data_IF_610281973781
#
_entry.id   IF_610281973781
#
_cell.length_a   1.000
_cell.length_b   1.000
_cell.length_c   1.000
_cell.angle_alpha   90.00
_cell.angle_beta   90.00
_cell.angle_gamma   90.00
#
_symmetry.space_group_name_H-M   'P 1'
#
loop_
_entity.id
_entity.type
_entity.pdbx_description
1 polymer ?
#
# COMPACT_ATOMS: atom_id res chain seq x y z
N UNK A 1 -16.48 12.46 -45.26
CA UNK A 1 -15.75 13.65 -44.61
C UNK A 1 -16.53 13.76 -43.36
N UNK A 2 -17.07 12.97 -42.35
CA UNK A 2 -16.94 12.92 -40.92
C UNK A 2 -16.87 11.41 -40.15
N UNK A 3 -16.07 11.11 -40.85
CA UNK A 3 -15.03 9.70 -39.96
C UNK A 3 -13.67 10.47 -39.87
N UNK A 4 -13.43 11.63 -40.59
CA UNK A 4 -11.81 12.25 -40.03
C UNK A 4 -12.25 13.09 -38.85
N UNK A 5 -12.94 14.07 -38.66
CA UNK A 5 -13.41 14.64 -37.25
C UNK A 5 -13.33 13.68 -36.04
N UNK A 6 -14.27 12.28 -35.25
CA UNK A 6 -13.65 11.57 -34.90
C UNK A 6 -12.52 10.53 -34.50
N UNK A 7 -11.18 10.86 -35.21
CA UNK A 7 -10.14 10.46 -34.82
C UNK A 7 -9.19 11.31 -33.89
N UNK A 8 -9.61 12.75 -34.71
CA UNK A 8 -8.54 13.90 -33.90
C UNK A 8 -9.41 14.16 -32.33
N UNK A 9 -10.45 14.13 -32.11
CA UNK A 9 -10.56 13.83 -30.86
C UNK A 9 -10.37 13.16 -29.62
N UNK A 10 -9.85 12.32 -30.48
CA UNK A 10 -9.48 10.58 -29.41
C UNK A 10 -8.07 10.97 -29.14
N UNK A 11 -6.98 11.84 -29.61
CA UNK A 11 -5.78 12.06 -29.48
C UNK A 11 -5.49 13.00 -28.50
N UNK A 12 -6.41 14.19 -28.37
CA UNK A 12 -6.81 15.69 -27.24
C UNK A 12 -6.30 14.81 -25.98
N UNK A 13 -7.68 13.95 -25.84
CA UNK A 13 -8.02 13.47 -24.39
C UNK A 13 -6.96 12.72 -23.64
N UNK A 14 -5.77 11.88 -24.66
CA UNK A 14 -4.60 11.25 -23.68
C UNK A 14 -3.74 11.77 -23.18
N UNK A 15 -3.58 12.84 -23.60
CA UNK A 15 -2.71 13.95 -22.97
C UNK A 15 -3.08 14.32 -21.62
N UNK A 16 -4.32 14.57 -21.11
CA UNK A 16 -4.31 14.75 -19.66
C UNK A 16 -5.00 14.20 -18.71
N UNK A 17 -4.94 12.66 -19.07
CA UNK A 17 -5.54 11.49 -17.79
C UNK A 17 -4.05 10.88 -17.36
N UNK A 18 -2.71 11.99 -17.17
CA UNK A 18 -1.83 11.13 -16.20
C UNK A 18 -1.45 11.06 -14.99
N UNK A 19 -2.76 11.25 -14.55
CA UNK A 19 -2.53 11.12 -13.25
C UNK A 19 -3.86 10.13 -12.44
N UNK A 20 -4.47 9.36 -13.25
CA UNK A 20 -5.79 8.34 -13.07
C UNK A 20 -4.77 7.31 -12.06
N UNK A 21 -3.52 6.92 -12.46
CA UNK A 21 -3.60 5.49 -11.47
C UNK A 21 -2.85 5.48 -10.45
N UNK A 22 -3.89 5.98 -9.13
CA UNK A 22 -3.96 5.35 -8.15
C UNK A 22 -4.56 4.41 -7.46
N UNK A 23 -4.04 3.91 -6.15
CA UNK A 23 -5.39 2.88 -5.50
C UNK A 23 -5.10 2.92 -4.33
N UNK A 24 -6.85 2.98 -3.62
CA UNK A 24 -7.07 3.13 -2.11
C UNK A 24 -6.85 1.95 -1.78
N UNK A 25 -5.78 1.96 -0.88
CA UNK A 25 -5.19 0.92 0.36
C UNK A 25 -5.62 1.21 1.85
N UNK A 26 -6.11 -0.40 2.13
CA UNK A 26 -5.91 0.40 3.81
C UNK A 26 -4.84 -0.61 4.19
N UNK A 27 -3.91 0.36 5.29
CA UNK A 27 -2.83 0.08 5.57
C UNK A 27 -3.05 0.35 7.39
N UNK A 28 -2.90 -1.80 8.05
CA UNK A 28 -2.91 -1.26 9.48
C UNK A 28 -4.63 -0.60 10.12
N UNK A 29 -4.92 -0.82 9.16
CA UNK A 29 -6.44 -0.34 9.34
C UNK A 29 -7.07 0.78 9.15
N UNK A 30 -5.66 1.73 8.65
CA UNK A 30 -6.41 3.15 8.33
C UNK A 30 -6.55 3.18 6.58
N UNK A 31 -7.04 3.99 5.63
CA UNK A 31 -7.31 3.90 4.29
C UNK A 31 -6.32 4.82 4.28
N UNK A 32 -5.11 4.76 3.04
CA UNK A 32 -3.81 5.37 2.36
C UNK A 32 -4.48 5.34 1.33
N UNK A 33 -3.77 6.27 0.02
CA UNK A 33 -3.53 6.31 -0.94
C UNK A 33 -2.59 6.06 -1.52
N UNK A 34 -2.29 4.90 -2.45
CA UNK A 34 -0.88 4.64 -2.95
C UNK A 34 -0.98 5.11 -4.40
N UNK A 35 0.12 6.16 -4.49
CA UNK A 35 0.72 6.50 -5.31
C UNK A 35 1.94 6.18 -5.75
N UNK A 36 2.67 5.99 -7.23
CA UNK A 36 3.69 6.02 -7.51
C UNK A 36 4.46 5.13 -6.35
N UNK A 37 4.24 4.22 -5.42
CA UNK A 37 4.79 3.03 -4.55
C UNK A 37 4.73 3.51 -3.39
N UNK A 38 4.52 5.17 -3.11
CA UNK A 38 4.51 5.86 -1.98
C UNK A 38 3.16 6.38 -0.97
N UNK A 39 3.17 6.15 -0.03
CA UNK A 39 1.47 5.98 0.67
C UNK A 39 1.70 7.63 0.96
N UNK A 40 0.02 7.73 1.17
CA UNK A 40 -0.37 9.44 1.73
C UNK A 40 -1.98 8.71 2.56
N UNK A 41 -1.79 9.90 3.59
CA UNK A 41 -2.90 9.39 4.19
C UNK A 41 -3.34 11.10 4.09
N UNK A 42 -5.02 11.30 3.93
CA UNK A 42 -5.90 11.83 4.19
C UNK A 42 -6.01 12.90 5.89
N UNK A 43 -5.66 14.34 5.12
CA UNK A 43 -5.73 15.40 6.52
C UNK A 43 -6.47 16.52 6.16
N UNK A 44 -6.81 17.03 6.74
CA UNK A 44 -8.01 18.28 7.00
C UNK A 44 -9.55 17.66 6.72
N UNK A 45 -10.34 18.97 6.99
CA UNK A 45 -11.58 19.09 6.72
C UNK A 45 -12.13 17.99 5.94
N UNK A 46 -13.55 17.19 6.27
CA UNK A 46 -14.19 16.33 5.05
C UNK A 46 -14.34 17.20 3.67
N UNK A 47 -14.49 18.30 3.50
CA UNK A 47 -14.90 19.07 2.49
C UNK A 47 -13.40 19.45 1.54
N UNK A 48 -12.18 18.83 2.17
CA UNK A 48 -11.03 19.07 1.34
C UNK A 48 -10.25 17.71 1.37
N UNK A 49 -10.01 17.16 -0.35
CA UNK A 49 -9.31 16.19 -0.18
C UNK A 49 -8.00 15.87 -0.44
N UNK A 50 -7.07 16.21 0.96
CA UNK A 50 -5.75 16.83 0.76
C UNK A 50 -5.02 15.31 1.67
N UNK A 51 -4.09 14.66 0.57
CA UNK A 51 -3.40 13.79 0.73
C UNK A 51 -1.98 13.99 1.18
N UNK A 52 -1.69 13.58 2.23
CA UNK A 52 -0.16 14.10 2.42
C UNK A 52 0.97 12.82 2.51
N UNK A 53 2.04 12.99 2.37
CA UNK A 53 2.83 11.14 2.36
C UNK A 53 3.03 11.47 3.53
N UNK A 54 2.88 10.17 3.98
CA UNK A 54 2.48 9.37 5.44
C UNK A 54 4.11 9.91 6.27
N UNK A 55 4.98 9.59 5.89
CA UNK A 55 6.40 10.28 6.26
C UNK A 55 6.44 11.96 6.50
N UNK A 56 5.52 12.53 6.16
CA UNK A 56 5.63 13.99 6.52
C UNK A 56 5.93 14.13 7.31
N UNK A 57 5.53 13.83 9.15
CA UNK A 57 5.81 14.13 9.98
C UNK A 57 7.15 13.35 10.81
N UNK A 58 7.42 11.90 10.10
CA UNK A 58 8.51 11.61 10.68
C UNK A 58 9.98 11.98 9.87
N UNK A 59 9.88 12.31 8.24
CA UNK A 59 10.83 12.82 7.73
C UNK A 59 11.02 13.87 7.05
N UNK A 60 9.90 14.82 7.27
CA UNK A 60 9.90 16.12 6.95
C UNK A 60 9.58 15.94 5.27
N UNK A 61 8.85 15.07 4.63
CA UNK A 61 8.59 14.81 3.43
C UNK A 61 6.96 16.16 3.05
N UNK A 62 7.40 16.77 2.00
CA UNK A 62 6.45 17.91 1.57
C UNK A 62 5.37 17.13 0.29
N UNK A 63 5.49 15.84 -0.10
CA UNK A 63 5.00 15.34 -1.02
C UNK A 63 3.27 15.58 -0.92
N UNK A 64 2.42 16.09 -1.56
CA UNK A 64 1.02 16.25 -1.23
C UNK A 64 0.58 16.08 -2.38
N UNK A 65 -0.45 15.46 -2.98
CA UNK A 65 -2.18 15.17 -3.80
C UNK A 65 -3.49 15.59 -3.45
N UNK A 66 -3.78 16.10 -3.75
CA UNK A 66 -5.19 16.79 -3.67
C UNK A 66 -6.34 16.36 -4.88
N UNK A 67 -7.12 15.26 -4.37
CA UNK A 67 -8.43 15.37 -5.01
C UNK A 67 -9.32 16.62 -5.16
N UNK A 68 -10.45 15.98 -6.18
CA UNK A 68 -11.67 16.98 -6.17
C UNK A 68 -12.82 15.84 -5.53
N UNK A 69 -13.96 16.24 -5.07
CA UNK A 69 -15.16 15.57 -4.73
C UNK A 69 -15.20 14.06 -5.47
N UNK A 70 -14.86 14.15 -7.04
CA UNK A 70 -14.88 13.00 -7.78
C UNK A 70 -13.95 12.02 -7.12
N UNK A 71 -13.23 12.13 -6.92
CA UNK A 71 -11.65 11.14 -6.74
C UNK A 71 -10.95 11.55 -7.82
N UNK A 72 -10.93 12.39 -8.37
CA UNK A 72 -9.68 12.92 -9.45
C UNK A 72 -8.77 13.36 -9.00
N UNK A 73 -7.95 13.27 -9.39
CA UNK A 73 -6.06 14.11 -9.23
C UNK A 73 -6.22 15.39 -9.87
N UNK A 74 -6.54 16.14 -8.84
CA UNK A 74 -6.64 17.55 -9.39
C UNK A 74 -4.73 18.40 -9.27
N UNK A 75 -4.11 18.12 -8.36
CA UNK A 75 -2.88 18.54 -8.31
C UNK A 75 -2.26 17.40 -7.84
N UNK A 76 -0.65 16.96 -8.00
CA UNK A 76 0.20 16.20 -7.44
C UNK A 76 1.88 16.45 -7.45
N UNK A 77 2.06 16.98 -6.41
CA UNK A 77 3.46 17.31 -5.95
C UNK A 77 4.32 16.22 -5.20
N UNK A 78 5.02 15.34 -6.17
CA UNK A 78 5.53 14.05 -5.57
C UNK A 78 7.05 14.21 -5.60
N UNK A 79 7.97 15.15 -5.49
CA UNK A 79 9.08 15.45 -4.55
C UNK A 79 8.80 14.61 -3.15
N UNK A 80 9.63 13.64 -2.90
CA UNK A 80 9.80 13.15 -1.80
C UNK A 80 11.29 12.70 -1.64
N UNK A 81 11.71 13.48 -0.32
CA UNK A 81 13.00 13.25 0.50
C UNK A 81 13.75 11.79 1.06
N UNK A 82 12.53 10.84 0.37
CA UNK A 82 13.06 9.59 1.04
C UNK A 82 12.31 8.92 0.74
N UNK A 83 13.23 7.59 0.45
CA UNK A 83 13.10 6.13 -0.57
C UNK A 83 11.55 5.93 0.19
N UNK A 84 10.73 4.72 -0.68
CA UNK A 84 9.52 4.78 -0.63
C UNK A 84 9.79 3.45 0.58
N UNK A 85 8.59 3.42 1.03
CA UNK A 85 7.69 2.39 2.09
C UNK A 85 7.79 0.86 1.47
N UNK A 86 8.86 0.01 1.90
CA UNK A 86 8.02 -1.64 1.61
C UNK A 86 7.11 -1.76 2.33
N UNK A 87 6.23 -2.03 1.68
CA UNK A 87 5.16 -2.42 1.03
C UNK A 87 4.75 -4.16 0.35
N UNK A 88 3.96 -4.50 1.44
CA UNK A 88 4.04 -6.12 0.88
C UNK A 88 2.39 -6.61 0.56
N UNK A 89 1.77 -6.46 -0.65
CA UNK A 89 0.28 -7.37 -0.75
C UNK A 89 0.29 -8.16 -0.49
N UNK A 90 -0.93 -8.89 0.34
CA UNK A 90 -1.32 -9.65 0.93
C UNK A 90 -2.47 -10.45 -0.14
N UNK A 91 -2.43 -12.24 -0.32
CA UNK A 91 -3.35 -12.87 -1.06
C UNK A 91 -4.85 -11.78 -0.90
N UNK A 92 -5.09 -11.37 0.44
CA UNK A 92 -6.18 -10.89 0.43
C UNK A 92 -6.56 -9.23 0.33
N UNK A 93 -5.49 -8.79 -0.89
CA UNK A 93 -5.39 -7.18 -0.96
C UNK A 93 -5.22 -6.14 0.03
N UNK A 94 -5.20 -7.00 0.83
CA UNK A 94 -4.30 -6.05 2.23
C UNK A 94 -2.78 -5.78 1.75
N UNK A 95 -2.92 -4.52 2.51
CA UNK A 95 -1.47 -3.94 2.31
C UNK A 95 -0.68 -3.78 4.07
N UNK A 96 0.77 -4.56 4.14
CA UNK A 96 1.61 -4.39 5.19
C UNK A 96 2.55 -3.96 5.10
N UNK A 97 2.76 -2.74 5.85
CA UNK A 97 4.31 -2.02 6.51
C UNK A 97 4.80 -3.19 6.88
N UNK A 98 6.27 -3.73 6.08
CA UNK A 98 7.22 -4.32 7.02
C UNK A 98 7.88 -3.67 7.01
N UNK A 99 9.03 -3.95 8.08
CA UNK A 99 10.24 -3.19 8.43
C UNK A 99 11.05 -4.43 8.14
N UNK A 100 12.11 -3.66 7.19
CA UNK A 100 12.95 -5.35 7.06
C UNK A 100 13.85 -5.75 8.05
N UNK A 101 13.31 -6.31 8.56
CA UNK A 101 13.89 -7.72 9.25
C UNK A 101 13.72 -9.28 8.32
N UNK A 102 14.99 -9.11 8.17
CA UNK A 102 14.90 -10.57 7.58
C UNK A 102 14.11 -11.93 7.33
N UNK A 103 12.75 -12.26 6.65
CA UNK A 103 11.88 -12.68 6.50
C UNK A 103 12.97 -14.21 6.21
N UNK A 104 13.16 -14.75 7.55
CA UNK A 104 13.34 -16.19 7.84
C UNK A 104 12.48 -16.78 7.36
N UNK A 105 12.48 -17.58 6.07
CA UNK A 105 11.51 -17.85 5.24
C UNK A 105 11.36 -19.71 6.80
N UNK A 106 10.79 -19.79 7.53
CA UNK A 106 10.85 -20.95 8.58
C UNK A 106 9.77 -21.97 7.02
N UNK A 107 10.41 -22.60 6.51
CA UNK A 107 10.44 -23.73 5.83
C UNK A 107 9.46 -25.35 6.85
N UNK A 108 8.32 -25.70 6.72
CA UNK A 108 7.12 -25.96 7.29
C UNK A 108 7.62 -27.33 7.87
N UNK A 109 7.81 -27.41 9.02
CA UNK A 109 8.62 -28.95 9.20
C UNK A 109 6.87 -29.82 8.92
N UNK A 110 7.51 -30.57 8.30
CA UNK A 110 6.48 -31.73 7.85
C UNK A 110 6.33 -32.62 8.94
N UNK A 111 4.93 -33.00 9.51
CA UNK A 111 4.76 -33.55 9.94
C UNK A 111 5.15 -34.87 9.75
N UNK A 112 6.21 -35.45 10.69
CA UNK A 112 6.28 -37.38 10.70
C UNK A 112 6.09 -37.65 11.75
N UNK A 113 4.85 -38.02 12.38
CA UNK A 113 4.42 -38.80 13.41
C UNK A 113 5.07 -40.15 13.06
N UNK A 114 6.41 -40.36 13.54
CA UNK A 114 6.54 -42.10 14.07
C UNK A 114 6.84 -42.28 15.72
N UNK A 115 5.67 -43.06 16.32
CA UNK A 115 5.77 -44.10 16.73
C UNK A 115 7.35 -44.71 17.13
N UNK A 116 8.64 -45.15 17.75
CA UNK A 116 8.95 -46.31 18.47
C UNK A 116 9.69 -46.10 19.92
N UNK A 117 9.17 -46.71 20.45
CA UNK A 117 9.98 -47.34 21.89
C UNK A 117 10.22 -46.77 23.03
N UNK A 118 9.58 -46.99 23.79
CA UNK A 118 10.04 -47.01 25.57
C UNK A 118 11.22 -45.89 26.07
N UNK A 119 10.72 -44.38 26.40
CA UNK A 119 11.38 -44.06 27.40
C UNK A 119 9.95 -43.33 28.71
N UNK A 120 9.31 -43.54 29.02
CA UNK A 120 8.07 -42.89 30.23
C UNK A 120 9.20 -41.83 30.83
N UNK A 121 8.88 -40.65 30.92
CA UNK A 121 9.17 -39.73 31.97
C UNK A 121 8.52 -38.89 32.61
N UNK A 122 8.29 -39.65 33.89
CA UNK A 122 7.25 -39.61 34.82
C UNK A 122 7.86 -37.97 35.35
N UNK A 123 6.75 -37.01 35.44
CA UNK A 123 7.07 -35.70 35.95
C UNK A 123 5.79 -35.23 37.30
N UNK A 124 6.02 -35.44 38.51
CA UNK A 124 5.52 -35.27 39.96
C UNK A 124 4.81 -34.07 39.49
N UNK A 125 3.85 -33.71 39.13
CA UNK A 125 3.24 -32.51 39.88
C UNK A 125 2.55 -32.39 41.15
N UNK A 126 3.61 -31.88 42.11
CA UNK A 126 3.23 -31.24 43.39
C UNK A 126 2.15 -31.64 44.24
N UNK A 127 2.19 -32.06 45.45
CA UNK A 127 1.32 -32.50 46.72
C UNK A 127 0.04 -32.12 46.57
#
# INVERSE_FOLDING_TARGET
MLETISRELQSETQSEQRWNNYEMIVVNGRPNLLYEKYTYSRQGPKTQFYYYCSRRLALGCHSKITLNKHGEIIAASIDHRHPPPNLLKTSDGRYLKVFSATVRVFSEPTRKKLSVGRREYIFNSRQ
#
